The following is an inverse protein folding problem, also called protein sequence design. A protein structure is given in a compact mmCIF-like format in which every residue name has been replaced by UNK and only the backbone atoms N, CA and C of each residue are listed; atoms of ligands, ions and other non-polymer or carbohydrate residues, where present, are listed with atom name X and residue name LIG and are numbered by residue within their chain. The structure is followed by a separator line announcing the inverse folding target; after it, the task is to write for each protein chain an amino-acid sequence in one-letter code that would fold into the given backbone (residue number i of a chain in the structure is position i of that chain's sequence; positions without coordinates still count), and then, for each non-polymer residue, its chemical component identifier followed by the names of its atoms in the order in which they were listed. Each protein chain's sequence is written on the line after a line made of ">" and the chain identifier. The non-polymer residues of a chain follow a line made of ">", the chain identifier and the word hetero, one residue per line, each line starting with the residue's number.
data_IF_236135053694
#
_entry.id   IF_236135053694
#
_cell.length_a   1.000
_cell.length_b   1.000
_cell.length_c   1.000
_cell.angle_alpha   90.00
_cell.angle_beta   90.00
_cell.angle_gamma   90.00
#
_symmetry.space_group_name_H-M   'P 1'
#
loop_
_entity.id
_entity.type
_entity.pdbx_description
1 polymer ?
#
# COMPACT_ATOMS: atom_id res chain seq x y z
N UNK A 1 -41.53 62.63 59.15
CA UNK A 1 -39.82 61.71 58.97
C UNK A 1 -40.03 59.99 58.96
N UNK A 2 -40.70 59.36 57.48
CA UNK A 2 -39.66 58.45 57.04
C UNK A 2 -38.87 57.68 57.50
N UNK A 3 -39.54 56.47 56.83
CA UNK A 3 -39.12 55.37 56.34
C UNK A 3 -39.61 54.08 55.90
N UNK A 4 -40.24 54.11 54.70
CA UNK A 4 -40.93 52.82 54.56
C UNK A 4 -39.82 51.96 53.98
N UNK A 5 -39.91 50.77 54.22
CA UNK A 5 -40.10 49.26 53.11
C UNK A 5 -38.98 49.43 52.03
N UNK A 6 -37.76 48.47 52.86
CA UNK A 6 -37.09 47.89 52.08
C UNK A 6 -37.94 46.30 51.55
N UNK A 7 -38.42 45.78 50.77
CA UNK A 7 -39.03 44.33 50.30
C UNK A 7 -37.65 43.67 49.75
N UNK A 8 -37.07 43.05 50.79
CA UNK A 8 -36.04 41.63 50.17
C UNK A 8 -37.04 41.32 48.64
N UNK A 9 -36.06 41.50 47.40
CA UNK A 9 -36.16 40.95 46.37
C UNK A 9 -35.49 39.31 46.53
N UNK A 10 -36.55 38.53 46.79
CA UNK A 10 -36.50 37.26 47.02
C UNK A 10 -35.70 37.06 45.21
N UNK A 11 -34.55 36.49 45.24
CA UNK A 11 -33.85 35.38 44.15
C UNK A 11 -35.07 34.55 44.25
N UNK A 12 -35.94 34.51 43.32
CA UNK A 12 -36.54 32.94 42.77
C UNK A 12 -34.95 32.64 42.06
N UNK A 13 -34.37 31.64 42.52
CA UNK A 13 -33.44 30.74 41.83
C UNK A 13 -34.26 29.79 40.70
N UNK A 14 -34.79 30.35 39.85
CA UNK A 14 -35.11 29.72 38.54
C UNK A 14 -34.12 28.75 37.96
N UNK A 15 -34.19 27.26 38.61
CA UNK A 15 -33.58 26.44 38.04
C UNK A 15 -34.56 26.35 36.43
N UNK A 16 -33.73 26.83 35.62
CA UNK A 16 -34.43 26.76 34.23
C UNK A 16 -34.72 25.21 33.93
N UNK A 17 -35.65 25.04 32.97
CA UNK A 17 -36.27 23.68 32.33
C UNK A 17 -35.18 23.00 32.70
N UNK A 18 -34.47 21.62 33.06
CA UNK A 18 -33.59 20.74 33.06
C UNK A 18 -33.55 20.31 31.82
N UNK A 19 -32.12 20.80 30.55
CA UNK A 19 -32.05 20.04 29.43
C UNK A 19 -32.28 18.14 29.72
N UNK A 20 -33.61 17.95 28.64
CA UNK A 20 -33.67 16.55 28.63
C UNK A 20 -32.90 15.51 28.75
N UNK A 21 -32.64 14.66 29.53
CA UNK A 21 -31.65 13.28 29.55
C UNK A 21 -31.37 13.12 28.17
N UNK A 22 -32.09 12.71 27.14
CA UNK A 22 -32.05 12.58 25.87
C UNK A 22 -31.10 13.48 24.79
N UNK A 23 -30.91 14.63 25.73
CA UNK A 23 -30.76 15.90 24.71
C UNK A 23 -29.16 16.01 25.27
N UNK A 24 -29.02 15.66 26.18
CA UNK A 24 -27.85 15.79 27.29
C UNK A 24 -26.80 15.02 26.77
N UNK A 25 -27.24 13.72 26.58
CA UNK A 25 -26.77 12.56 25.65
C UNK A 25 -26.48 13.23 24.41
N UNK A 26 -27.17 13.26 23.67
CA UNK A 26 -26.70 13.97 22.45
C UNK A 26 -25.60 14.72 22.39
N UNK A 27 -25.75 15.83 23.05
CA UNK A 27 -24.82 16.58 22.98
C UNK A 27 -23.40 16.20 23.13
N UNK A 28 -23.41 15.33 24.20
CA UNK A 28 -21.89 14.81 24.65
C UNK A 28 -21.28 14.28 23.80
N UNK A 29 -22.22 12.80 22.70
CA UNK A 29 -21.83 12.03 22.04
C UNK A 29 -21.26 13.17 20.64
N UNK A 30 -22.04 14.21 20.51
CA UNK A 30 -21.55 15.03 19.14
C UNK A 30 -20.13 15.71 19.57
N UNK A 31 -20.16 16.24 20.49
CA UNK A 31 -19.00 16.83 21.22
C UNK A 31 -17.62 15.64 21.72
N UNK A 32 -18.15 14.32 21.34
CA UNK A 32 -16.55 13.36 21.23
C UNK A 32 -16.57 12.57 19.73
N UNK A 33 -17.71 13.02 18.62
CA UNK A 33 -17.80 12.38 17.76
C UNK A 33 -17.24 13.14 16.63
N UNK A 34 -17.49 15.09 16.79
CA UNK A 34 -16.88 15.83 15.94
C UNK A 34 -15.49 15.85 15.97
N UNK A 35 -14.83 15.87 17.17
CA UNK A 35 -13.47 15.92 17.13
C UNK A 35 -12.50 15.03 16.32
N UNK A 36 -13.13 13.15 16.97
CA UNK A 36 -12.89 12.36 16.17
C UNK A 36 -12.73 12.21 14.57
N UNK A 37 -13.49 12.79 14.25
CA UNK A 37 -13.95 12.74 12.77
C UNK A 37 -13.44 12.99 12.31
N UNK A 38 -12.61 14.50 12.55
CA UNK A 38 -11.79 16.00 12.32
C UNK A 38 -10.62 14.89 12.04
N UNK A 39 -10.41 14.47 13.20
CA UNK A 39 -8.71 13.73 13.48
C UNK A 39 -8.44 12.26 12.28
N UNK A 40 -9.91 11.35 12.27
CA UNK A 40 -9.28 10.49 10.87
C UNK A 40 -9.50 11.08 9.79
N UNK A 41 -10.01 12.28 9.34
CA UNK A 41 -10.05 12.92 8.16
C UNK A 41 -8.60 13.73 7.99
N UNK A 42 -7.89 14.56 8.77
CA UNK A 42 -6.57 15.12 9.16
C UNK A 42 -5.85 13.94 8.54
N UNK A 43 -5.89 12.78 9.14
CA UNK A 43 -5.02 11.94 8.91
C UNK A 43 -4.73 11.06 8.02
N UNK A 44 -6.12 10.52 7.15
CA UNK A 44 -6.50 9.64 6.23
C UNK A 44 -6.48 10.92 5.19
N UNK A 45 -6.74 12.49 5.06
CA UNK A 45 -6.76 13.07 3.98
C UNK A 45 -5.26 14.01 3.55
N UNK A 46 -4.72 14.33 4.55
CA UNK A 46 -3.63 15.38 4.87
C UNK A 46 -2.15 14.26 5.09
N UNK A 47 -2.18 13.18 5.36
CA UNK A 47 -0.83 12.51 5.76
C UNK A 47 -0.13 12.17 4.87
N UNK A 48 -0.55 12.00 3.26
CA UNK A 48 -0.11 11.90 1.81
C UNK A 48 1.07 13.04 1.77
N UNK A 49 0.44 14.46 2.29
CA UNK A 49 1.00 15.42 2.33
C UNK A 49 2.12 16.13 3.26
N UNK A 50 2.05 15.42 4.31
CA UNK A 50 3.05 16.07 5.72
C UNK A 50 4.43 15.08 5.55
N UNK A 51 5.14 15.97 5.70
CA UNK A 51 6.80 15.03 5.66
C UNK A 51 6.86 14.85 6.58
N UNK A 52 7.98 13.99 6.80
CA UNK A 52 8.51 13.39 7.97
C UNK A 52 9.08 14.40 8.82
N UNK A 53 8.26 14.24 10.18
CA UNK A 53 8.93 15.26 11.07
C UNK A 53 9.82 14.90 12.41
N UNK A 54 9.31 14.37 13.09
CA UNK A 54 9.90 13.31 14.26
C UNK A 54 9.59 11.60 14.24
N UNK A 55 10.14 10.95 14.66
CA UNK A 55 10.25 9.35 14.87
C UNK A 55 8.55 8.97 15.30
N UNK A 56 8.22 9.41 16.41
CA UNK A 56 6.76 9.21 16.69
C UNK A 56 5.76 9.34 15.69
N UNK A 57 5.58 10.67 15.86
CA UNK A 57 4.65 11.55 14.65
C UNK A 57 4.34 10.95 13.62
N UNK A 58 5.62 10.57 12.70
CA UNK A 58 5.77 10.24 11.36
C UNK A 58 5.65 8.69 11.95
N UNK A 59 5.93 7.88 12.48
CA UNK A 59 6.20 6.51 12.15
C UNK A 59 4.15 6.40 11.97
N UNK A 60 3.45 6.88 13.53
CA UNK A 60 1.87 6.29 13.34
C UNK A 60 1.40 7.04 12.15
N UNK A 61 1.85 8.40 11.16
CA UNK A 61 1.23 8.80 10.04
C UNK A 61 1.04 7.77 9.18
N UNK A 62 2.84 7.56 8.81
CA UNK A 62 2.48 6.40 7.84
C UNK A 62 2.24 4.90 8.04
N UNK A 63 2.34 5.01 9.54
CA UNK A 63 1.18 3.45 9.64
C UNK A 63 -0.23 3.76 9.02
N UNK A 64 -0.64 4.55 9.50
CA UNK A 64 -2.33 4.96 9.42
C UNK A 64 -2.91 5.69 7.90
N UNK A 65 -1.63 6.14 7.06
CA UNK A 65 -2.05 6.41 5.81
C UNK A 65 -2.58 5.58 5.23
N UNK A 66 -1.71 4.27 5.33
CA UNK A 66 -2.53 2.75 4.08
C UNK A 66 -3.67 2.54 4.39
N UNK A 67 -4.16 2.94 5.93
CA UNK A 67 -5.83 2.50 6.08
C UNK A 67 -6.40 4.04 5.15
N UNK A 68 -5.63 4.76 4.63
CA UNK A 68 -6.77 6.36 4.28
C UNK A 68 -7.77 6.00 3.96
N UNK A 69 -8.58 4.98 2.71
CA UNK A 69 -9.72 4.65 2.50
C UNK A 69 -10.73 4.27 3.73
N UNK A 70 -10.19 3.67 4.41
CA UNK A 70 -10.79 2.48 5.50
C UNK A 70 -11.44 3.60 6.58
N UNK A 71 -10.26 4.49 7.01
CA UNK A 71 -10.59 5.78 7.79
C UNK A 71 -11.87 6.47 7.41
N UNK A 72 -11.49 6.60 6.06
CA UNK A 72 -12.67 8.23 5.44
C UNK A 72 -14.05 7.20 5.07
N UNK A 73 -14.20 5.86 4.98
CA UNK A 73 -15.44 5.72 4.95
C UNK A 73 -15.49 4.91 5.78
N UNK A 74 -14.76 5.16 7.72
CA UNK A 74 -15.46 5.08 8.70
C UNK A 74 -15.81 6.85 8.69
N UNK A 75 -14.99 7.76 8.84
CA UNK A 75 -15.02 8.95 9.06
C UNK A 75 -16.51 9.15 7.82
N UNK A 76 -16.87 8.88 7.33
CA UNK A 76 -18.37 9.10 6.49
C UNK A 76 -19.44 9.03 7.28
N UNK A 77 -19.41 7.19 8.21
CA UNK A 77 -20.32 6.35 8.82
C UNK A 77 -20.73 7.45 9.61
N UNK A 78 -19.34 7.54 10.27
CA UNK A 78 -19.68 8.23 12.17
C UNK A 78 -19.87 10.33 11.36
N UNK A 79 -20.23 10.56 10.44
CA UNK A 79 -20.45 11.63 9.99
C UNK A 79 -22.05 11.54 9.95
N UNK A 80 -22.76 10.48 9.38
CA UNK A 80 -23.72 9.89 9.24
C UNK A 80 -24.47 10.07 10.52
N UNK A 81 -24.09 9.87 11.49
CA UNK A 81 -24.23 9.19 13.00
C UNK A 81 -24.30 11.04 13.75
N UNK A 82 -23.51 11.53 13.59
CA UNK A 82 -23.34 12.83 14.04
C UNK A 82 -24.79 13.43 13.12
N UNK A 83 -24.74 13.88 12.28
CA UNK A 83 -26.35 14.28 11.52
C UNK A 83 -27.75 13.69 12.47
N UNK A 84 -27.43 12.17 12.73
CA UNK A 84 -28.94 11.83 12.69
C UNK A 84 -28.91 11.74 14.45
N UNK A 85 -27.66 12.46 15.22
CA UNK A 85 -27.86 13.00 16.83
C UNK A 85 -28.46 14.26 16.71
N UNK A 86 -28.53 15.06 15.63
CA UNK A 86 -29.88 16.00 15.61
C UNK A 86 -28.59 17.42 14.95
N UNK A 87 -27.22 17.08 14.61
CA UNK A 87 -26.35 17.95 14.57
C UNK A 87 -26.16 18.13 12.91
N UNK A 88 -27.44 18.25 11.90
CA UNK A 88 -26.99 18.11 10.74
C UNK A 88 -26.07 18.77 9.69
N UNK A 89 -26.21 19.95 10.20
CA UNK A 89 -24.93 20.82 9.42
C UNK A 89 -23.35 20.47 9.70
N UNK A 90 -23.22 20.28 11.19
CA UNK A 90 -22.06 19.62 10.80
C UNK A 90 -21.91 18.29 10.66
N UNK A 91 -22.96 17.39 10.58
CA UNK A 91 -22.26 16.07 9.99
C UNK A 91 -22.54 16.15 8.31
N UNK A 92 -23.18 16.58 7.92
CA UNK A 92 -23.52 17.02 6.57
C UNK A 92 -21.90 17.67 6.11
N UNK A 93 -21.23 18.88 6.76
CA UNK A 93 -19.99 19.42 6.52
C UNK A 93 -18.82 18.17 6.45
N UNK A 94 -18.75 17.37 7.79
CA UNK A 94 -18.01 16.60 7.75
C UNK A 94 -18.31 15.52 6.90
N UNK A 95 -19.05 14.67 6.56
CA UNK A 95 -19.37 14.13 5.11
C UNK A 95 -19.20 14.39 3.68
N UNK A 96 -19.14 16.20 3.65
CA UNK A 96 -18.56 16.76 2.36
C UNK A 96 -17.24 16.41 2.63
N UNK A 97 -16.93 16.54 2.87
CA UNK A 97 -14.96 16.76 3.71
C UNK A 97 -14.45 15.18 3.58
N UNK A 98 -15.10 14.05 4.02
CA UNK A 98 -14.62 12.41 3.85
C UNK A 98 -15.12 12.34 2.35
N UNK A 99 -15.71 12.87 1.90
CA UNK A 99 -15.99 12.34 -0.05
C UNK A 99 -14.97 13.34 -0.92
N UNK A 100 -14.70 14.40 -0.34
CA UNK A 100 -13.55 15.39 -1.01
C UNK A 100 -12.06 14.97 -1.08
N UNK A 101 -12.01 14.27 -0.21
CA UNK A 101 -10.64 13.56 0.90
C UNK A 101 -10.22 12.20 -0.56
N UNK A 102 -11.64 11.73 -0.35
CA UNK A 102 -11.52 10.28 -1.22
C UNK A 102 -11.84 10.88 -2.31
N UNK A 103 -11.93 11.44 -3.09
CA UNK A 103 -12.27 11.55 -4.48
C UNK A 103 -10.79 12.35 -4.89
N UNK A 104 -10.07 13.05 -3.99
CA UNK A 104 -8.86 13.54 -4.17
C UNK A 104 -7.75 12.56 -3.78
N UNK A 105 -7.94 10.97 -3.46
CA UNK A 105 -7.52 10.27 -3.21
C UNK A 105 -7.23 9.25 -4.51
N UNK A 106 -9.13 9.18 -4.98
CA UNK A 106 -9.41 8.24 -6.47
C UNK A 106 -8.74 9.78 -7.45
N UNK A 107 -8.31 10.92 -7.76
CA UNK A 107 -7.65 11.88 -8.56
C UNK A 107 -6.10 10.98 -8.48
N UNK A 108 -5.33 11.29 -7.53
CA UNK A 108 -3.85 11.05 -7.45
C UNK A 108 -3.59 9.84 -8.01
N UNK A 109 -4.67 8.70 -7.47
CA UNK A 109 -4.28 7.02 -8.25
C UNK A 109 -4.46 7.43 -9.37
N UNK A 110 -5.57 7.78 -10.15
CA UNK A 110 -5.66 8.25 -11.40
C UNK A 110 -4.66 8.51 -12.38
N UNK A 111 -4.23 9.50 -11.52
CA UNK A 111 -2.78 10.75 -12.51
C UNK A 111 -1.78 9.60 -12.56
N UNK A 112 -1.40 8.57 -11.46
CA UNK A 112 -0.46 7.77 -11.76
C UNK A 112 -0.74 6.36 -12.69
N UNK A 113 -2.10 6.14 -12.86
CA UNK A 113 -2.39 4.95 -13.80
C UNK A 113 -1.95 5.00 -15.31
N UNK A 114 -1.40 3.63 -15.46
CA UNK A 114 -1.11 3.42 -16.96
C UNK A 114 -1.95 3.07 -18.30
N UNK A 115 -1.87 3.36 -19.07
CA UNK A 115 -2.76 3.74 -20.16
C UNK A 115 -3.28 2.23 -20.23
N UNK A 116 -4.27 2.14 -20.47
CA UNK A 116 -4.89 0.74 -21.31
C UNK A 116 -4.25 -0.09 -21.80
N UNK A 117 -4.22 -1.01 -21.64
CA UNK A 117 -3.17 -2.32 -22.12
C UNK A 117 -4.49 -3.56 -22.61
N UNK A 118 -4.01 -3.72 -23.32
CA UNK A 118 -5.21 -5.43 -24.01
C UNK A 118 -3.96 -6.23 -23.95
N UNK A 119 -2.81 -6.53 -24.77
CA UNK A 119 -1.88 -7.95 -24.39
C UNK A 119 -1.16 -8.19 -23.69
N UNK A 120 -0.76 -9.41 -23.18
CA UNK A 120 -0.31 -10.03 -21.99
C UNK A 120 0.76 -10.85 -22.63
N UNK A 121 1.84 -10.12 -23.14
CA UNK A 121 3.06 -10.45 -23.59
C UNK A 121 4.48 -10.87 -22.71
N UNK A 122 3.96 -10.80 -21.58
CA UNK A 122 5.07 -11.11 -20.16
C UNK A 122 3.78 -11.15 -19.26
N UNK A 123 3.85 -12.98 -18.65
CA UNK A 123 3.35 -12.85 -17.05
C UNK A 123 4.05 -12.99 -15.76
N UNK A 124 4.13 -11.92 -15.42
CA UNK A 124 4.81 -11.79 -13.58
C UNK A 124 4.08 -12.40 -12.75
N UNK A 125 4.48 -13.00 -11.66
CA UNK A 125 3.70 -13.50 -11.03
C UNK A 125 5.33 -12.45 -9.72
N UNK A 126 4.56 -11.85 -8.71
CA UNK A 126 5.60 -11.49 -7.57
C UNK A 126 4.78 -12.25 -6.60
N UNK A 127 5.50 -12.34 -5.12
CA UNK A 127 5.05 -12.95 -3.91
C UNK A 127 5.93 -12.89 -2.80
N UNK A 128 5.67 -12.12 -1.64
CA UNK A 128 6.08 -12.21 -0.55
C UNK A 128 5.73 -13.53 0.12
N UNK A 129 6.53 -14.59 -0.01
CA UNK A 129 6.18 -15.92 0.54
C UNK A 129 6.76 -15.99 2.29
N UNK A 130 6.83 -14.72 2.98
CA UNK A 130 6.93 -14.70 4.65
C UNK A 130 8.14 -15.59 4.99
N UNK A 131 9.03 -15.08 5.32
CA UNK A 131 10.26 -16.26 5.87
C UNK A 131 9.83 -17.28 7.14
N UNK A 132 8.36 -17.00 8.05
CA UNK A 132 8.17 -18.00 8.84
C UNK A 132 6.97 -19.01 8.32
N UNK A 133 6.63 -19.00 6.70
CA UNK A 133 5.79 -19.60 6.19
C UNK A 133 5.72 -21.23 6.67
N UNK A 134 4.28 -21.35 6.83
CA UNK A 134 4.31 -22.71 7.47
C UNK A 134 4.02 -24.11 6.32
N UNK A 135 3.60 -23.13 4.89
CA UNK A 135 3.32 -24.13 4.01
C UNK A 135 4.52 -24.84 3.31
N UNK A 136 4.33 -26.39 3.27
CA UNK A 136 5.47 -27.17 2.73
C UNK A 136 6.22 -26.33 1.61
N UNK A 137 7.20 -26.65 1.42
CA UNK A 137 8.00 -26.05 0.44
C UNK A 137 7.38 -26.63 -1.13
N UNK A 138 7.02 -28.31 -0.80
CA UNK A 138 6.54 -28.85 -2.45
C UNK A 138 5.31 -28.76 -2.99
N UNK A 139 4.69 -27.63 -1.98
CA UNK A 139 2.93 -27.30 -2.33
C UNK A 139 3.43 -25.75 -2.72
N UNK A 140 4.45 -25.07 -2.06
CA UNK A 140 4.55 -23.64 -2.88
C UNK A 140 5.16 -23.86 -4.19
N UNK A 141 6.08 -24.49 -4.39
CA UNK A 141 6.55 -25.25 -6.14
C UNK A 141 5.13 -25.69 -6.68
N UNK A 142 4.47 -26.27 -6.33
CA UNK A 142 3.32 -27.18 -6.64
C UNK A 142 2.40 -25.54 -7.99
N UNK A 143 2.57 -24.85 -6.71
CA UNK A 143 1.10 -23.83 -6.82
C UNK A 143 2.61 -22.80 -8.15
N UNK A 144 3.64 -22.93 -7.45
CA UNK A 144 4.15 -21.40 -8.34
C UNK A 144 4.35 -22.16 -9.70
N UNK A 145 4.21 -23.54 -10.58
CA UNK A 145 3.97 -24.06 -11.46
C UNK A 145 2.46 -24.19 -11.84
N UNK A 146 1.64 -24.52 -11.25
CA UNK A 146 0.24 -23.92 -11.65
C UNK A 146 0.23 -22.51 -11.98
N UNK A 147 0.65 -21.50 -11.20
CA UNK A 147 0.51 -20.09 -11.87
C UNK A 147 0.91 -19.82 -13.49
N UNK A 148 1.76 -20.76 -14.04
CA UNK A 148 1.60 -20.27 -15.56
C UNK A 148 2.69 -19.39 -16.02
N UNK A 149 3.45 -18.48 -14.73
CA UNK A 149 3.89 -17.25 -15.13
C UNK A 149 5.44 -17.87 -15.95
N UNK A 150 5.91 -16.43 -16.82
CA UNK A 150 6.98 -16.59 -17.71
C UNK A 150 8.50 -16.29 -16.54
N UNK A 151 8.08 -15.13 -15.73
CA UNK A 151 8.80 -14.51 -14.65
C UNK A 151 8.35 -14.72 -13.41
N UNK A 152 9.10 -15.15 -12.16
CA UNK A 152 8.51 -15.24 -10.90
C UNK A 152 9.54 -14.40 -10.37
N UNK A 153 9.19 -13.90 -9.23
CA UNK A 153 9.78 -12.98 -8.60
C UNK A 153 9.38 -13.02 -7.08
N UNK A 154 10.51 -13.67 -5.65
CA UNK A 154 9.81 -13.93 -4.51
C UNK A 154 10.80 -13.24 -3.47
N UNK A 155 9.96 -12.60 -2.48
CA UNK A 155 10.44 -11.99 -1.40
C UNK A 155 10.56 -12.74 -0.40
N UNK A 156 11.42 -12.80 0.49
CA UNK A 156 11.33 -13.22 2.10
C UNK A 156 11.36 -15.17 1.97
N UNK A 157 11.82 -15.68 0.14
CA UNK A 157 11.96 -17.11 -0.39
C UNK A 157 12.72 -18.08 0.93
N UNK A 158 13.11 -17.99 1.58
CA UNK A 158 13.74 -18.76 2.06
C UNK A 158 12.66 -20.20 2.67
N UNK A 159 11.79 -19.81 2.45
CA UNK A 159 11.20 -21.40 2.56
C UNK A 159 11.05 -22.77 1.18
N UNK A 160 11.68 -21.54 -0.03
CA UNK A 160 11.61 -22.16 -0.91
C UNK A 160 13.17 -22.78 -1.23
N UNK A 161 13.88 -22.18 -0.65
CA UNK A 161 15.73 -22.56 -0.63
C UNK A 161 15.86 -24.11 -0.80
N UNK A 162 15.10 -24.91 -0.70
CA UNK A 162 15.42 -26.63 -0.82
C UNK A 162 14.85 -27.45 -1.69
N UNK A 163 13.64 -26.55 -2.30
CA UNK A 163 12.44 -27.13 -3.28
C UNK A 163 12.38 -26.59 -4.51
N UNK A 164 13.10 -24.90 -4.37
CA UNK A 164 13.49 -24.42 -5.99
C UNK A 164 13.92 -25.38 -7.00
N UNK A 165 14.82 -26.06 -6.81
CA UNK A 165 15.54 -26.76 -7.75
C UNK A 165 13.81 -27.35 -8.51
N UNK A 166 13.01 -27.97 -8.01
CA UNK A 166 11.82 -28.58 -8.71
C UNK A 166 10.92 -27.61 -9.34
N UNK A 167 11.58 -26.34 -9.69
CA UNK A 167 11.12 -25.20 -10.92
C UNK A 167 12.12 -25.00 -11.61
N UNK A 168 13.41 -25.78 -12.14
CA UNK A 168 14.28 -25.57 -13.06
C UNK A 168 14.28 -25.98 -14.47
N UNK A 169 13.57 -26.95 -14.64
CA UNK A 169 12.90 -27.35 -16.06
C UNK A 169 12.17 -26.23 -16.30
N UNK A 170 11.01 -25.55 -15.95
CA UNK A 170 9.99 -24.25 -15.85
C UNK A 170 11.37 -22.68 -15.72
N UNK A 171 12.15 -22.97 -15.58
CA UNK A 171 12.72 -21.67 -14.63
C UNK A 171 14.44 -22.04 -15.22
N UNK A 172 14.82 -22.34 -16.75
CA UNK A 172 16.64 -22.14 -16.89
C UNK A 172 17.42 -21.09 -16.06
N UNK A 173 16.74 -19.74 -15.86
CA UNK A 173 17.40 -19.38 -15.16
C UNK A 173 17.11 -18.33 -14.00
N UNK A 174 17.46 -18.60 -12.78
CA UNK A 174 17.28 -18.34 -11.26
C UNK A 174 18.59 -17.38 -11.40
N UNK A 175 17.93 -16.40 -10.32
CA UNK A 175 18.90 -15.48 -9.14
C UNK A 175 18.74 -15.19 -7.91
N UNK A 176 19.92 -14.81 -7.30
CA UNK A 176 19.18 -14.89 -5.52
C UNK A 176 19.05 -16.16 -4.35
N UNK A 177 18.97 -15.72 -3.76
CA UNK A 177 18.24 -17.23 -2.87
C UNK A 177 19.70 -18.49 -3.20
N UNK A 178 20.54 -18.35 -3.30
CA UNK A 178 21.75 -19.05 -3.32
C UNK A 178 21.90 -20.33 -2.05
N UNK A 179 22.60 -20.89 -1.72
CA UNK A 179 22.66 -22.54 -0.76
C UNK A 179 22.79 -21.61 0.65
N UNK A 180 24.33 -20.95 0.84
CA UNK A 180 24.92 -20.53 1.98
C UNK A 180 24.65 -18.86 1.92
N UNK A 181 23.58 -18.05 0.51
CA UNK A 181 23.84 -16.54 0.32
C UNK A 181 22.51 -16.36 1.15
N UNK A 182 22.12 -14.64 1.25
CA UNK A 182 20.72 -14.24 2.02
C UNK A 182 19.52 -14.75 0.92
N UNK A 183 18.77 -14.24 1.05
CA UNK A 183 17.36 -15.16 -0.22
C UNK A 183 16.51 -13.86 0.17
N UNK A 184 16.48 -12.83 0.10
CA UNK A 184 15.97 -11.95 0.74
C UNK A 184 14.79 -11.49 -0.92
N UNK A 185 15.48 -11.89 -2.33
CA UNK A 185 14.98 -11.80 -3.18
C UNK A 185 15.19 -12.93 -4.02
N UNK A 186 14.61 -13.84 -4.82
CA UNK A 186 14.63 -14.95 -5.83
C UNK A 186 14.10 -14.39 -7.19
N UNK A 187 14.50 -14.56 -8.35
CA UNK A 187 14.36 -14.20 -9.61
C UNK A 187 14.40 -15.68 -10.36
N UNK A 188 13.28 -16.26 -10.60
CA UNK A 188 13.13 -17.25 -11.38
C UNK A 188 12.65 -17.29 -12.98
N UNK A 189 13.29 -16.99 -13.99
CA UNK A 189 13.10 -16.75 -15.73
C UNK A 189 12.91 -17.96 -16.52
N UNK A 190 11.69 -17.70 -17.73
CA UNK A 190 11.77 -18.32 -18.73
C UNK A 190 12.95 -17.74 -19.39
N UNK A 191 13.24 -16.93 -19.25
CA UNK A 191 13.84 -16.45 -20.17
C UNK A 191 15.65 -15.14 -20.35
N UNK A 192 16.55 -15.56 -21.13
CA UNK A 192 17.74 -14.88 -20.39
C UNK A 192 17.47 -13.82 -20.03
N UNK A 193 18.67 -14.09 -18.97
CA UNK A 193 18.83 -12.50 -17.58
C UNK A 193 19.90 -12.48 -18.06
N UNK A 194 20.27 -10.73 -18.32
CA UNK A 194 21.63 -10.20 -18.39
C UNK A 194 21.77 -9.01 -17.56
N UNK A 195 23.18 -9.01 -17.35
CA UNK A 195 23.22 -7.79 -16.43
C UNK A 195 22.41 -8.07 -14.78
N UNK A 196 22.73 -8.98 -14.20
CA UNK A 196 22.08 -8.91 -12.35
C UNK A 196 22.68 -8.23 -11.81
N UNK A 197 21.78 -7.56 -11.25
CA UNK A 197 22.33 -5.80 -9.89
C UNK A 197 21.82 -6.27 -8.70
N UNK A 198 22.19 -6.98 -7.72
CA UNK A 198 21.52 -6.63 -5.96
C UNK A 198 22.08 -5.54 -5.41
N UNK A 199 21.17 -5.04 -5.01
CA UNK A 199 21.29 -3.98 -4.07
C UNK A 199 20.59 -4.62 -2.66
N UNK A 200 21.85 -3.45 -1.49
CA UNK A 200 21.69 -3.59 -0.08
C UNK A 200 21.15 -2.39 0.17
N UNK A 201 19.79 -2.66 1.07
CA UNK A 201 19.37 -1.79 1.81
C UNK A 201 19.85 -2.05 2.94
N UNK A 202 19.56 -0.79 3.87
CA UNK A 202 19.87 -0.53 5.59
C UNK A 202 19.19 -2.01 6.09
N UNK A 203 17.64 -2.36 5.54
CA UNK A 203 17.56 -3.80 6.34
C UNK A 203 18.14 -4.62 5.94
N UNK A 204 18.84 -4.88 4.77
CA UNK A 204 19.45 -6.24 4.85
C UNK A 204 19.82 -5.97 3.43
N UNK A 205 20.37 -7.43 3.09
CA UNK A 205 21.25 -7.71 2.02
C UNK A 205 20.22 -8.35 1.12
N UNK A 206 20.34 -7.73 -0.63
CA UNK A 206 19.71 -8.56 -1.64
C UNK A 206 18.17 -8.20 -1.61
N UNK A 207 17.84 -6.87 -1.01
CA UNK A 207 16.51 -5.90 -1.02
C UNK A 207 16.06 -5.33 -2.21
N UNK A 208 16.84 -5.13 -3.12
CA UNK A 208 16.64 -4.78 -4.61
C UNK A 208 17.27 -5.59 -5.45
N UNK A 209 16.81 -5.64 -6.82
CA UNK A 209 17.16 -6.57 -7.83
C UNK A 209 16.90 -5.99 -9.30
N UNK A 210 18.01 -5.61 -10.04
CA UNK A 210 17.81 -4.86 -11.54
C UNK A 210 18.66 -6.49 -12.01
N UNK A 211 17.41 -6.72 -13.24
CA UNK A 211 18.11 -6.93 -14.13
C UNK A 211 17.36 -6.79 -15.38
N UNK A 212 17.98 -7.46 -16.75
CA UNK A 212 17.49 -7.54 -18.27
C UNK A 212 16.86 -7.97 -18.96
N UNK A 213 15.83 -8.55 -18.85
CA UNK A 213 15.04 -10.02 -19.69
C UNK A 213 15.68 -9.97 -21.05
N UNK A 214 15.48 -11.28 -22.10
CA UNK A 214 15.37 -11.09 -23.24
C UNK A 214 14.04 -11.79 -23.79
N UNK A 215 13.49 -10.88 -23.85
CA UNK A 215 11.77 -10.89 -24.11
C UNK A 215 11.79 -11.97 -25.98
N UNK A 216 11.07 -13.03 -25.95
CA UNK A 216 10.64 -13.03 -27.47
C UNK A 216 9.88 -12.46 -27.91
N UNK A 217 9.98 -11.52 -29.25
CA UNK A 217 9.07 -10.72 -29.99
C UNK A 217 9.32 -9.27 -29.47
N UNK A 218 9.42 -8.83 -28.06
CA UNK A 218 9.98 -7.56 -27.82
C UNK A 218 11.40 -7.46 -27.28
N UNK A 219 12.39 -8.08 -27.55
CA UNK A 219 14.01 -7.79 -27.25
C UNK A 219 13.76 -7.73 -25.47
N UNK A 220 14.70 -6.50 -24.96
CA UNK A 220 15.46 -6.33 -23.83
C UNK A 220 14.30 -5.88 -22.85
N UNK A 221 14.17 -6.50 -21.75
CA UNK A 221 13.25 -5.29 -21.09
C UNK A 221 13.48 -5.64 -19.65
N UNK A 222 13.81 -4.33 -19.06
CA UNK A 222 14.05 -4.51 -17.63
C UNK A 222 12.98 -4.65 -16.54
N UNK A 223 13.38 -5.65 -15.66
CA UNK A 223 13.09 -5.88 -14.69
C UNK A 223 13.45 -5.17 -13.31
N UNK A 224 13.02 -5.24 -12.47
CA UNK A 224 13.26 -4.44 -11.32
C UNK A 224 12.62 -5.31 -9.96
N UNK A 225 12.92 -5.82 -8.99
CA UNK A 225 12.53 -6.25 -7.94
C UNK A 225 12.79 -5.95 -6.48
N UNK A 226 12.16 -5.57 -5.72
CA UNK A 226 12.33 -4.76 -4.37
C UNK A 226 11.24 -5.25 -2.87
N UNK A 227 12.56 -5.02 -2.18
CA UNK A 227 11.13 -5.30 -0.91
C UNK A 227 11.87 -4.40 0.45
N UNK A 228 11.42 -3.70 0.30
CA UNK A 228 11.48 -2.68 1.36
C UNK A 228 10.87 -2.69 2.92
N UNK A 229 11.40 -2.15 4.21
CA UNK A 229 11.11 -2.28 5.40
C UNK A 229 9.86 -2.27 5.46
N UNK A 230 9.28 -2.10 6.59
CA UNK A 230 8.06 -2.11 7.73
C UNK A 230 8.12 -0.17 7.96
N UNK A 231 6.87 -0.26 7.58
CA UNK A 231 6.60 1.61 8.09
C UNK A 231 7.02 1.97 9.02
N UNK A 232 6.76 1.20 9.90
CA UNK A 232 7.30 1.35 11.65
C UNK A 232 8.84 1.68 11.76
N UNK A 233 9.88 1.11 10.72
CA UNK A 233 11.41 1.21 10.59
C UNK A 233 11.46 2.74 10.29
N UNK A 234 10.86 3.92 10.67
CA UNK A 234 10.96 4.99 10.02
C UNK A 234 12.66 5.27 9.45
N UNK A 235 13.83 5.32 10.31
CA UNK A 235 14.73 5.58 10.15
C UNK A 235 15.43 4.64 9.08
N UNK A 236 15.22 3.49 9.01
CA UNK A 236 15.56 2.37 8.16
C UNK A 236 14.80 2.53 6.69
N UNK A 237 13.64 2.89 6.74
CA UNK A 237 12.57 3.15 5.85
C UNK A 237 12.85 4.74 4.86
N UNK A 238 13.88 5.80 5.45
CA UNK A 238 13.98 7.11 4.86
C UNK A 238 15.73 6.46 4.43
N UNK A 239 16.46 5.95 5.02
CA UNK A 239 17.78 5.30 3.97
C UNK A 239 17.47 4.49 2.39
N UNK A 240 16.04 3.84 2.72
CA UNK A 240 15.91 2.76 1.38
C UNK A 240 15.02 3.68 0.93
N UNK A 241 14.60 4.55 0.88
CA UNK A 241 13.41 5.55 0.05
C UNK A 241 14.62 6.26 -0.78
N UNK A 242 15.89 6.56 -0.05
CA UNK A 242 16.95 6.93 -1.31
C UNK A 242 17.31 5.91 -1.91
N UNK A 243 17.80 4.96 -1.41
CA UNK A 243 18.39 3.25 -2.26
C UNK A 243 17.19 3.36 -3.78
N UNK A 244 16.32 2.91 -3.44
CA UNK A 244 15.14 2.83 -4.14
C UNK A 244 15.37 3.94 -5.01
N UNK A 245 14.99 5.09 -4.86
CA UNK A 245 15.25 6.66 -6.22
C UNK A 245 16.76 6.51 -6.79
N UNK A 246 17.68 5.78 -6.28
CA UNK A 246 18.82 5.40 -7.22
C UNK A 246 18.51 4.64 -8.05
N UNK A 247 17.94 3.27 -7.34
CA UNK A 247 18.08 2.00 -7.96
C UNK A 247 17.19 1.89 -9.43
N UNK A 248 16.07 2.94 -9.08
CA UNK A 248 15.13 3.17 -10.19
C UNK A 248 15.48 4.02 -11.47
N UNK A 249 16.69 4.46 -11.13
CA UNK A 249 16.77 5.87 -12.48
C UNK A 249 17.02 5.10 -13.66
N UNK A 250 16.12 5.32 -15.04
CA UNK A 250 16.80 4.78 -16.33
C UNK A 250 18.35 5.00 -16.48
N UNK A 251 18.48 3.65 -16.58
CA UNK A 251 20.00 3.77 -17.90
C UNK A 251 20.11 4.41 -18.87
N UNK A 252 21.55 4.22 -19.37
CA UNK A 252 21.85 5.09 -20.50
C UNK A 252 20.98 4.94 -21.64
N UNK A 253 20.23 4.00 -21.80
CA UNK A 253 19.07 3.68 -23.26
C UNK A 253 18.02 3.30 -21.86
N UNK A 254 16.87 3.79 -22.62
CA UNK A 254 15.41 4.13 -22.64
C UNK A 254 15.09 1.99 -22.41
N UNK A 255 14.67 1.06 -21.81
CA UNK A 255 13.82 -0.17 -22.11
C UNK A 255 12.64 -0.10 -21.55
N UNK A 256 11.77 -0.81 -21.97
CA UNK A 256 10.62 -1.29 -21.60
C UNK A 256 10.73 -1.71 -19.72
N UNK A 257 10.17 -1.33 -18.78
CA UNK A 257 10.87 -1.37 -17.68
C UNK A 257 9.66 -1.49 -17.08
N UNK A 258 9.33 -3.30 -16.31
CA UNK A 258 8.95 -3.44 -14.92
C UNK A 258 9.21 -3.34 -13.70
N UNK A 259 8.46 -2.74 -12.66
CA UNK A 259 9.37 -2.78 -11.13
C UNK A 259 8.01 -3.19 -10.63
N UNK A 260 8.18 -4.66 -9.34
CA UNK A 260 7.70 -5.40 -8.69
C UNK A 260 8.45 -5.52 -7.30
N UNK A 261 7.13 -5.30 -6.39
CA UNK A 261 7.96 -5.63 -4.75
C UNK A 261 6.80 -5.34 -4.25
N UNK A 262 6.89 -5.64 -2.39
CA UNK A 262 6.71 -5.14 -1.68
C UNK A 262 7.17 -3.50 -1.61
N UNK A 263 6.56 -2.65 -1.44
CA UNK A 263 6.84 -1.75 -1.07
C UNK A 263 7.19 -1.38 0.13
N UNK A 264 6.03 -2.05 1.54
CA UNK A 264 5.31 -2.18 2.52
C UNK A 264 5.10 -0.22 2.62
N UNK A 265 3.80 0.05 1.44
CA UNK A 265 3.59 1.44 1.36
C UNK A 265 2.36 1.16 0.24
N UNK A 266 1.05 1.71 0.89
CA UNK A 266 -0.48 1.44 -0.09
C UNK A 266 0.10 2.76 -1.60
N UNK A 267 -0.56 2.77 -2.49
CA UNK A 267 0.08 3.37 -3.72
C UNK A 267 -0.36 5.45 -3.49
N UNK A 268 -1.33 5.62 -2.67
CA UNK A 268 -1.98 6.39 -1.97
C UNK A 268 -0.58 7.01 -1.03
N UNK A 269 -0.14 6.02 -0.56
CA UNK A 269 1.06 7.01 0.44
C UNK A 269 1.82 8.21 -0.01
N UNK A 270 2.17 8.75 0.94
CA UNK A 270 3.54 9.99 0.46
C UNK A 270 4.56 9.34 0.05
N UNK A 271 5.42 7.96 0.24
CA UNK A 271 6.34 7.63 -0.32
C UNK A 271 6.03 6.98 -1.74
N UNK A 272 4.88 6.06 -1.92
CA UNK A 272 4.15 5.55 -3.43
C UNK A 272 4.40 7.12 -4.41
N UNK A 273 3.33 8.40 -3.46
CA UNK A 273 3.46 9.08 -4.90
C UNK A 273 4.40 9.92 -4.86
N UNK A 274 5.51 10.16 -4.47
CA UNK A 274 6.83 10.52 -4.33
C UNK A 274 7.71 9.90 -5.77
N UNK A 275 7.63 8.40 -5.66
CA UNK A 275 8.66 7.46 -6.37
C UNK A 275 7.75 7.24 -7.67
N UNK A 276 6.73 7.36 -7.89
CA UNK A 276 5.57 6.80 -9.17
C UNK A 276 6.37 8.39 -10.29
N UNK A 277 6.06 9.62 -9.38
CA UNK A 277 5.96 10.48 -9.97
C UNK A 277 7.71 11.35 -10.33
N UNK A 278 8.23 10.83 -9.49
CA UNK A 278 9.67 10.79 -9.97
C UNK A 278 10.38 9.89 -10.57
N UNK A 279 10.19 8.46 -11.09
CA UNK A 279 10.40 7.30 -11.84
C UNK A 279 9.38 7.40 -13.05
N UNK A 280 8.68 8.30 -13.14
CA UNK A 280 7.53 8.26 -13.93
C UNK A 280 7.08 6.82 -14.09
N UNK A 281 6.50 6.34 -13.00
CA UNK A 281 5.60 4.80 -13.19
C UNK A 281 4.38 4.79 -12.82
N UNK A 282 4.15 4.25 -13.53
CA UNK A 282 2.57 3.48 -13.76
C UNK A 282 2.04 2.25 -13.10
N UNK A 283 0.49 2.77 -12.27
CA UNK A 283 0.22 1.61 -11.84
C UNK A 283 -1.22 1.11 -12.68
N UNK A 284 -1.38 -0.26 -12.07
CA UNK A 284 -2.66 -0.82 -12.64
C UNK A 284 -3.98 0.03 -12.24
N UNK A 285 -4.69 -0.16 -12.83
CA UNK A 285 -6.25 0.90 -12.83
C UNK A 285 -6.84 0.73 -11.31
N UNK A 286 -6.58 -0.41 -10.63
CA UNK A 286 -7.07 -0.54 -9.14
C UNK A 286 -6.19 -1.40 -8.72
N UNK A 287 -5.52 -0.76 -7.44
CA UNK A 287 -5.03 -1.38 -6.66
C UNK A 287 -5.29 -2.84 -5.95
N UNK A 288 -4.56 -4.06 -5.85
CA UNK A 288 -4.70 -5.43 -5.45
C UNK A 288 -4.52 -5.19 -3.46
N UNK A 289 -5.63 -5.44 -2.64
CA UNK A 289 -5.36 -5.40 -1.66
C UNK A 289 -4.24 -6.87 -1.47
N UNK A 290 -3.39 -6.86 -0.51
CA UNK A 290 -2.31 -8.23 -0.58
C UNK A 290 -2.07 -8.33 0.67
N UNK A 291 -2.11 -7.44 1.67
CA UNK A 291 -1.91 -7.53 3.13
C UNK A 291 -2.55 -6.82 4.46
N UNK A 292 -3.25 -7.91 5.69
CA UNK A 292 -2.92 -8.69 6.04
C UNK A 292 -3.74 -9.55 4.32
N UNK A 293 -3.40 -10.79 4.31
CA UNK A 293 -3.91 -11.97 3.22
C UNK A 293 -5.01 -12.21 3.86
N UNK A 294 -5.36 -12.48 5.25
CA UNK A 294 -6.65 -12.88 5.85
C UNK A 294 -7.90 -11.99 5.85
N UNK A 295 -7.28 -10.38 5.43
CA UNK A 295 -8.36 -9.59 5.31
C UNK A 295 -9.17 -9.19 3.89
N UNK A 296 -8.54 -9.96 3.05
CA UNK A 296 -9.28 -10.01 1.56
C UNK A 296 -8.83 -9.05 0.48
N UNK A 297 -10.34 -8.39 0.33
CA UNK A 297 -10.16 -7.32 -0.39
C UNK A 297 -10.86 -6.48 0.40
N UNK A 298 -10.58 -6.94 1.85
CA UNK A 298 -10.63 -5.77 2.83
C UNK A 298 -8.99 -5.35 3.11
N UNK A 299 -7.65 -5.51 3.02
CA UNK A 299 -6.45 -5.45 3.06
C UNK A 299 -6.21 -4.44 2.54
N UNK A 300 -4.80 -3.99 2.69
CA UNK A 300 -4.20 -2.90 2.18
C UNK A 300 -3.10 -3.34 1.13
N UNK A 301 -3.47 -2.83 -0.45
CA UNK A 301 -2.68 -3.03 -1.06
C UNK A 301 -1.11 -2.74 -1.04
N UNK A 302 0.26 -3.16 -0.39
CA UNK A 302 1.20 -2.76 -0.24
C UNK A 302 2.47 -3.58 -1.06
N UNK A 303 2.34 -4.40 -1.60
CA UNK A 303 2.67 -5.11 -3.04
C UNK A 303 2.51 -4.33 -4.33
N UNK A 304 3.16 -3.87 -5.55
CA UNK A 304 2.88 -3.13 -6.62
C UNK A 304 3.45 -4.24 -7.82
N UNK A 305 2.75 -3.88 -8.49
CA UNK A 305 3.31 -4.24 -10.10
C UNK A 305 3.56 -2.78 -10.17
N UNK A 306 4.20 -2.18 -10.95
CA UNK A 306 4.40 -0.62 -11.78
C UNK A 306 5.44 -0.78 -13.29
N UNK A 307 4.94 0.06 -14.10
CA UNK A 307 5.30 0.38 -15.31
C UNK A 307 5.90 1.18 -15.59
N UNK A 308 6.62 1.20 -17.14
CA UNK A 308 6.94 2.85 -17.37
C UNK A 308 7.92 2.26 -19.01
N UNK A 309 8.20 3.61 -19.59
CA UNK A 309 9.12 3.45 -21.11
C UNK A 309 8.09 2.49 -21.59
N UNK A 310 6.62 2.80 -22.24
CA UNK A 310 5.65 2.54 -23.13
C UNK A 310 5.10 0.52 -22.67
N UNK A 311 5.65 0.15 -21.52
CA UNK A 311 5.23 -0.70 -20.72
C UNK A 311 4.01 -0.31 -20.12
N UNK A 312 2.93 -1.68 -20.31
CA UNK A 312 1.36 -1.52 -19.85
C UNK A 312 0.91 -2.64 -18.74
N UNK A 313 0.21 -2.41 -18.24
CA UNK A 313 -0.24 -3.75 -17.46
C UNK A 313 -1.87 -4.38 -17.82
N UNK A 314 -2.37 -5.30 -18.51
CA UNK A 314 -3.15 -5.73 -19.03
C UNK A 314 -4.02 -6.66 -17.85
N UNK A 315 -3.34 -7.24 -17.32
CA UNK A 315 -3.98 -8.05 -16.15
C UNK A 315 -3.76 -7.68 -14.58
N UNK A 316 -3.96 -7.61 -13.43
CA UNK A 316 -3.43 -7.60 -12.49
C UNK A 316 -4.40 -8.21 -11.16
N UNK A 317 -4.05 -9.66 -10.81
CA UNK A 317 -5.07 -10.36 -10.10
C UNK A 317 -4.43 -10.81 -8.43
N UNK A 318 -4.91 -11.31 -6.88
CA UNK A 318 -4.28 -11.33 -6.51
C UNK A 318 -4.49 -12.99 -6.41
N UNK A 319 -2.94 -13.54 -6.02
CA UNK A 319 -2.73 -14.93 -5.79
C UNK A 319 -2.12 -15.64 -4.72
N UNK A 320 -2.30 -17.21 -4.39
CA UNK A 320 -1.20 -17.31 -3.43
C UNK A 320 -2.30 -17.12 -1.70
N UNK A 321 -3.56 -16.58 -1.95
CA UNK A 321 -3.93 -16.61 -0.42
C UNK A 321 -3.88 -17.75 0.78
N UNK A 322 -3.71 -18.82 0.49
CA UNK A 322 -4.02 -20.11 1.01
C UNK A 322 -2.53 -20.57 1.18
N UNK A 323 -1.67 -20.07 0.79
CA UNK A 323 -0.39 -20.11 0.80
C UNK A 323 0.57 -20.07 1.99
N UNK A 324 0.15 -19.52 3.02
CA UNK A 324 0.16 -19.32 4.53
C UNK A 324 1.27 -18.45 4.54
N UNK A 325 1.35 -17.73 3.92
CA UNK A 325 2.13 -15.84 3.75
C UNK A 325 0.87 -14.87 4.55
N UNK A 326 2.00 -14.12 5.16
CA UNK A 326 0.58 -13.05 5.70
C UNK A 326 0.24 -11.93 4.57
N UNK A 327 0.90 -12.08 2.90
CA UNK A 327 0.59 -11.38 1.89
C UNK A 327 -0.44 -12.26 0.72
N UNK A 328 -0.68 -11.60 0.02
CA UNK A 328 -1.38 -12.14 -1.29
C UNK A 328 -0.24 -11.99 -2.55
N UNK A 329 0.10 -12.83 -3.23
CA UNK A 329 1.08 -12.30 -4.35
C UNK A 329 -0.23 -11.55 -5.39
N UNK A 330 0.59 -11.47 -6.53
CA UNK A 330 0.15 -10.52 -7.92
C UNK A 330 1.06 -11.21 -9.07
N UNK A 331 -0.63 -11.70 -9.85
CA UNK A 331 -0.23 -12.30 -10.82
C UNK A 331 -0.59 -11.21 -11.75
N UNK A 332 0.12 -10.76 -12.71
CA UNK A 332 0.41 -9.75 -13.69
C UNK A 332 0.72 -9.75 -15.00
N UNK A 333 -0.45 -9.77 -15.99
CA UNK A 333 -0.02 -9.83 -17.48
C UNK A 333 0.38 -8.40 -17.71
N UNK A 334 1.76 -8.28 -18.14
CA UNK A 334 2.52 -6.83 -18.94
C UNK A 334 2.36 -7.03 -20.48
N UNK A 335 1.41 -6.00 -20.97
CA UNK A 335 1.90 -5.57 -21.89
C UNK A 335 3.27 -4.55 -22.64
N UNK A 336 3.85 -5.36 -23.53
CA UNK A 336 5.10 -4.19 -24.22
C UNK A 336 5.26 -4.13 -25.50
N UNK A 337 5.76 -2.92 -25.77
CA UNK A 337 6.22 -2.41 -26.86
C UNK A 337 6.86 -3.14 -28.15
#
# INVERSE_FOLDING_TARGET
>A
MSLAGIRRAGRRGGRGPGIPPGTRLRLHLTGILVPLVLALEAVAGLGRFVPDLDQFLSTNLRMLEHLAPHLLLLSLLLSLVVAGLGARRAGGALALLALLAGAGIVWDTRATRGPPAAESDLTLLWFNVLIANPTPPERLVAAIRAAGADVVLLAEATPLRRAVDGLADLYPYRLGCAEAGPCGLLLLSRFPVENPRFNDFPSGPERMLRVVLDVPGHGSVALVGLHETKPWYLGLTNGEAEAVRWGLRPGKRALPTVVAGDFNAAPWSLRMRRIQREQDLRSAAWPVPTWPAAAGRFGVPIDHVLVRDGTGIARLEPWGADLGSNHRGLLAGIDLP
#
